data_IF_308961909036
#
_entry.id   IF_308961909036
#
_cell.length_a   1.000
_cell.length_b   1.000
_cell.length_c   1.000
_cell.angle_alpha   90.00
_cell.angle_beta   90.00
_cell.angle_gamma   90.00
#
_symmetry.space_group_name_H-M   'P 1'
#
loop_
_entity.id
_entity.type
_entity.pdbx_description
1 polymer ?
#
# COMPACT_ATOMS: atom_id res chain seq x y z
N UNK A 1 0.35 16.88 -28.87
CA UNK A 1 1.30 15.55 -27.77
C UNK A 1 2.29 16.23 -27.03
N UNK A 2 2.10 16.17 -26.21
CA UNK A 2 3.42 17.10 -25.42
C UNK A 2 3.23 16.18 -24.06
N UNK A 3 4.61 15.26 -23.73
CA UNK A 3 4.03 14.94 -22.06
C UNK A 3 4.98 15.94 -21.23
N UNK A 4 4.38 16.23 -20.41
CA UNK A 4 4.68 16.31 -18.74
C UNK A 4 4.65 15.67 -17.59
N UNK A 5 5.98 15.53 -16.64
CA UNK A 5 5.59 15.75 -15.69
C UNK A 5 5.32 16.20 -14.46
N UNK A 6 4.11 16.27 -14.03
CA UNK A 6 3.14 17.17 -13.36
C UNK A 6 2.61 16.32 -11.96
N UNK A 7 2.08 17.14 -11.35
CA UNK A 7 1.36 16.92 -9.96
C UNK A 7 0.53 16.58 -9.86
N UNK A 8 -0.29 15.24 -9.66
CA UNK A 8 -1.59 14.67 -9.65
C UNK A 8 -1.59 14.62 -7.82
N UNK A 9 -3.15 15.55 -7.42
CA UNK A 9 -3.13 15.64 -6.67
C UNK A 9 -4.29 14.45 -5.97
N UNK A 10 -4.19 14.11 -4.85
CA UNK A 10 -4.82 13.11 -4.77
C UNK A 10 -4.79 13.37 -2.88
N UNK A 11 -5.51 12.59 -1.84
CA UNK A 11 -5.81 13.07 -0.53
C UNK A 11 -7.73 13.57 -0.67
N UNK A 12 -7.79 13.78 0.81
CA UNK A 12 -8.97 14.63 1.06
C UNK A 12 -8.98 15.77 1.25
N UNK A 13 -9.93 16.66 1.74
CA UNK A 13 -9.84 17.80 1.78
C UNK A 13 -9.20 17.74 3.04
N UNK A 14 -8.39 19.36 3.70
CA UNK A 14 -7.08 19.15 4.33
C UNK A 14 -5.97 18.49 4.37
N UNK A 15 -6.20 17.77 3.47
CA UNK A 15 -5.11 16.69 4.02
C UNK A 15 -4.29 15.99 2.24
N UNK A 16 -4.30 17.00 1.35
CA UNK A 16 -2.90 17.17 0.54
C UNK A 16 -2.13 15.93 0.35
N UNK A 17 -2.23 15.28 -0.66
CA UNK A 17 -1.47 14.03 -1.30
C UNK A 17 -1.04 14.29 -2.72
N UNK A 18 -0.13 14.22 -2.97
CA UNK A 18 0.62 14.56 -4.81
C UNK A 18 1.42 13.42 -4.87
N UNK A 19 0.98 12.72 -6.05
CA UNK A 19 1.63 12.27 -7.10
C UNK A 19 2.35 12.72 -8.14
N UNK A 20 3.90 12.12 -8.06
CA UNK A 20 4.79 13.08 -9.45
C UNK A 20 4.13 11.90 -10.71
N UNK A 21 3.27 12.46 -11.58
CA UNK A 21 3.21 11.43 -12.92
C UNK A 21 3.62 11.80 -13.90
N UNK A 22 3.65 10.97 -15.26
CA UNK A 22 3.98 11.68 -16.55
C UNK A 22 2.62 10.74 -16.94
N UNK A 23 2.68 12.37 -17.92
CA UNK A 23 1.17 12.57 -18.08
C UNK A 23 0.86 13.42 -19.64
N UNK A 24 0.03 12.82 -20.75
CA UNK A 24 -0.14 14.02 -21.54
C UNK A 24 -0.38 15.18 -21.20
N UNK A 25 -0.10 16.68 -21.40
CA UNK A 25 -0.52 17.72 -21.45
C UNK A 25 -2.10 17.85 -21.57
N UNK A 26 -2.88 17.15 -22.44
CA UNK A 26 -4.27 17.21 -22.63
C UNK A 26 -5.31 16.84 -22.00
N UNK A 27 -4.56 16.03 -20.86
CA UNK A 27 -5.42 15.06 -20.26
C UNK A 27 -5.44 15.91 -18.87
N UNK A 28 -7.07 14.99 -17.92
CA UNK A 28 -7.23 16.26 -17.00
C UNK A 28 -6.20 15.76 -15.65
N UNK A 29 -6.03 17.21 -14.72
CA UNK A 29 -4.97 16.80 -13.85
C UNK A 29 -4.82 15.36 -13.30
N UNK A 30 -6.11 15.04 -12.64
CA UNK A 30 -6.22 13.68 -11.99
C UNK A 30 -6.67 12.46 -13.05
N UNK A 31 -6.42 12.57 -14.04
CA UNK A 31 -6.65 11.89 -15.24
C UNK A 31 -5.61 10.36 -15.25
N UNK A 32 -5.76 9.25 -16.44
CA UNK A 32 -4.71 8.64 -16.20
C UNK A 32 -3.52 8.80 -16.63
N UNK A 33 -2.40 8.26 -15.79
CA UNK A 33 -1.10 8.36 -16.07
C UNK A 33 -0.64 7.28 -17.06
N UNK A 34 0.51 7.55 -17.52
CA UNK A 34 1.17 6.78 -17.99
C UNK A 34 2.02 6.06 -17.09
N UNK A 35 2.83 6.90 -16.11
CA UNK A 35 3.60 6.37 -15.44
C UNK A 35 3.74 7.44 -14.09
N UNK A 36 3.48 6.99 -13.08
CA UNK A 36 3.75 7.44 -11.47
C UNK A 36 5.37 7.55 -11.31
N UNK A 37 6.01 8.43 -11.21
CA UNK A 37 7.66 8.45 -10.79
C UNK A 37 7.57 8.89 -9.58
N UNK A 38 7.08 9.00 -8.78
CA UNK A 38 6.96 9.21 -7.50
C UNK A 38 5.96 10.05 -6.26
N UNK A 39 6.23 10.39 -5.06
CA UNK A 39 5.27 11.31 -4.51
C UNK A 39 5.54 12.45 -3.41
N UNK A 40 4.80 13.41 -3.79
CA UNK A 40 5.27 14.00 -2.51
C UNK A 40 4.00 14.40 -1.76
N UNK A 41 4.70 14.73 0.07
CA UNK A 41 3.56 14.42 0.71
C UNK A 41 3.83 15.83 1.14
N UNK A 42 3.43 17.29 1.65
CA UNK A 42 3.55 18.37 2.47
C UNK A 42 3.31 18.37 3.61
N UNK A 43 2.32 17.64 3.61
CA UNK A 43 2.06 17.28 5.71
C UNK A 43 3.14 16.80 6.07
N UNK A 44 4.09 16.21 6.11
CA UNK A 44 5.33 15.47 6.65
C UNK A 44 5.81 16.43 7.03
N UNK A 45 6.36 16.72 8.38
CA UNK A 45 7.19 17.30 9.05
C UNK A 45 8.89 17.24 8.95
N UNK A 46 9.35 15.37 8.73
CA UNK A 46 10.47 15.67 8.20
C UNK A 46 10.20 15.91 7.19
N UNK A 47 11.56 16.10 6.47
CA UNK A 47 12.02 16.67 5.14
C UNK A 47 12.45 15.88 3.74
N UNK A 48 13.19 14.63 5.04
CA UNK A 48 13.37 13.23 4.15
C UNK A 48 12.62 12.48 3.42
N UNK A 49 11.46 12.15 4.39
CA UNK A 49 10.42 11.47 3.49
C UNK A 49 9.11 11.82 3.10
N UNK A 50 9.08 13.24 2.94
CA UNK A 50 8.32 14.18 2.08
C UNK A 50 8.69 14.08 0.86
N UNK A 51 9.46 13.46 0.34
CA UNK A 51 9.96 13.44 -1.18
C UNK A 51 10.15 12.20 -1.69
N UNK A 52 9.54 11.30 -2.50
CA UNK A 52 10.15 10.23 -2.78
C UNK A 52 9.92 10.19 -4.72
N UNK A 53 10.91 10.25 -5.34
CA UNK A 53 10.91 10.08 -6.77
C UNK A 53 12.31 9.26 -7.23
N UNK A 54 11.93 8.58 -8.54
CA UNK A 54 12.60 7.52 -9.00
C UNK A 54 13.46 8.40 -10.22
N UNK A 55 14.92 8.95 -9.98
CA UNK A 55 15.39 9.76 -10.51
C UNK A 55 15.60 8.72 -11.83
N UNK A 56 16.16 7.84 -11.80
CA UNK A 56 16.25 7.20 -13.36
C UNK A 56 15.19 6.93 -14.13
N UNK A 57 13.99 7.01 -13.95
CA UNK A 57 13.29 7.14 -14.74
C UNK A 57 12.48 8.26 -14.94
N UNK A 58 12.84 9.42 -13.99
CA UNK A 58 12.52 10.93 -14.61
C UNK A 58 13.56 11.09 -15.45
N UNK A 59 14.69 11.27 -15.29
CA UNK A 59 16.00 11.29 -16.11
C UNK A 59 15.30 11.01 -17.27
N UNK A 60 15.27 9.30 -18.01
CA UNK A 60 14.60 9.12 -19.47
C UNK A 60 13.69 10.08 -19.65
N UNK A 61 13.00 10.14 -18.66
CA UNK A 61 11.52 11.30 -19.38
C UNK A 61 11.41 12.56 -19.73
N UNK A 62 12.81 12.98 -19.22
CA UNK A 62 13.26 14.63 -19.84
C UNK A 62 14.41 14.07 -20.58
N UNK A 63 15.03 13.27 -20.85
CA UNK A 63 15.80 12.76 -22.30
C UNK A 63 15.25 12.63 -23.90
N UNK A 64 13.76 12.10 -23.67
CA UNK A 64 12.75 12.09 -24.27
C UNK A 64 11.77 13.02 -25.00
N UNK A 65 11.99 14.12 -23.67
CA UNK A 65 11.54 15.66 -24.18
C UNK A 65 10.51 15.84 -23.36
N UNK A 66 10.13 14.93 -22.02
CA UNK A 66 8.94 15.25 -21.19
C UNK A 66 9.02 16.88 -20.52
N UNK A 67 8.47 17.53 -20.34
CA UNK A 67 8.58 18.92 -19.67
C UNK A 67 8.39 18.74 -18.12
N UNK A 68 8.89 18.85 -17.36
CA UNK A 68 8.40 19.32 -15.81
C UNK A 68 7.30 20.50 -15.76
N UNK A 69 6.53 20.23 -14.99
CA UNK A 69 6.22 21.52 -13.90
C UNK A 69 7.19 22.18 -13.15
N UNK A 70 6.97 23.49 -12.92
CA UNK A 70 7.71 24.46 -12.38
C UNK A 70 7.98 23.59 -10.77
N UNK A 71 6.74 23.06 -10.09
CA UNK A 71 7.23 22.77 -8.41
C UNK A 71 7.71 21.67 -8.49
N UNK A 72 7.32 20.64 -9.67
CA UNK A 72 8.36 19.53 -9.77
C UNK A 72 9.66 19.87 -10.44
N UNK A 73 10.17 20.78 -11.04
CA UNK A 73 11.65 21.30 -11.32
C UNK A 73 11.96 21.26 -10.18
N UNK A 74 11.73 21.90 -9.42
CA UNK A 74 11.97 22.68 -7.85
C UNK A 74 12.03 21.50 -6.67
N UNK A 75 11.22 20.87 -7.09
CA UNK A 75 11.61 18.90 -6.18
C UNK A 75 12.76 18.29 -6.65
N UNK A 76 12.90 17.95 -8.12
CA UNK A 76 14.10 17.45 -8.41
C UNK A 76 15.02 17.90 -8.15
N UNK A 77 15.18 19.33 -8.22
CA UNK A 77 16.59 20.50 -8.23
C UNK A 77 17.10 20.04 -6.49
N UNK A 78 15.58 19.78 -5.86
CA UNK A 78 15.86 20.10 -3.91
C UNK A 78 16.75 18.50 -4.01
N UNK A 79 16.18 17.47 -4.70
CA UNK A 79 16.60 15.74 -4.69
C UNK A 79 17.93 16.21 -4.95
N UNK A 80 18.26 15.83 -6.22
CA UNK A 80 19.67 16.52 -6.87
C UNK A 80 20.99 17.60 -6.13
N UNK A 81 20.63 18.13 -5.35
CA UNK A 81 21.19 19.22 -4.25
C UNK A 81 21.38 18.27 -2.86
N UNK A 82 20.74 17.08 -2.49
CA UNK A 82 20.40 16.48 -1.27
C UNK A 82 20.14 17.56 -0.41
N UNK A 83 19.13 18.46 -0.18
CA UNK A 83 18.36 19.36 0.35
C UNK A 83 17.52 18.52 1.43
N UNK A 84 16.68 17.53 0.59
CA UNK A 84 15.64 16.83 1.84
C UNK A 84 16.56 15.75 2.69
N UNK A 85 17.93 15.87 2.68
CA UNK A 85 18.27 14.74 3.61
C UNK A 85 18.45 13.32 3.07
N UNK A 86 19.11 12.72 3.47
CA UNK A 86 18.98 11.21 3.00
C UNK A 86 17.80 10.59 3.92
N UNK A 87 17.00 9.39 3.24
CA UNK A 87 15.82 8.83 3.62
C UNK A 87 16.44 8.34 4.56
N UNK A 88 16.19 8.71 6.26
CA UNK A 88 16.79 7.90 7.38
C UNK A 88 15.56 6.20 7.38
N UNK A 89 15.95 5.00 7.17
CA UNK A 89 15.60 3.40 6.54
C UNK A 89 14.05 4.02 7.15
N UNK A 90 13.10 3.48 6.31
CA UNK A 90 11.41 3.31 6.65
C UNK A 90 11.45 2.55 8.38
N UNK A 91 11.26 3.45 9.71
CA UNK A 91 11.13 3.08 10.85
C UNK A 91 10.89 1.59 9.87
N UNK A 92 11.75 0.32 10.47
CA UNK A 92 11.17 -1.14 10.38
C UNK A 92 9.44 -1.14 11.21
N UNK A 93 8.89 -1.71 10.06
CA UNK A 93 7.24 -1.98 10.50
C UNK A 93 7.41 -3.01 11.73
N UNK A 94 6.86 -2.62 12.56
CA UNK A 94 7.35 -3.87 13.37
C UNK A 94 6.92 -4.95 13.01
N UNK A 95 7.74 -6.16 13.37
CA UNK A 95 7.25 -6.95 12.36
C UNK A 95 6.04 -8.24 13.56
N UNK A 96 5.35 -8.30 12.38
CA UNK A 96 4.16 -9.31 13.17
C UNK A 96 4.53 -10.18 14.50
N UNK A 97 4.10 -9.39 15.20
CA UNK A 97 4.04 -10.14 16.44
C UNK A 97 4.09 -11.83 16.69
N UNK A 98 5.68 -12.56 16.75
CA UNK A 98 5.10 -13.99 16.54
C UNK A 98 4.43 -14.59 17.32
N UNK A 99 3.24 -15.55 16.88
CA UNK A 99 2.50 -16.23 17.88
C UNK A 99 3.80 -16.79 18.84
N UNK A 100 2.77 -16.76 20.42
CA UNK A 100 4.25 -17.53 20.88
C UNK A 100 4.19 -18.99 20.67
N UNK A 101 5.15 -19.82 21.07
CA UNK A 101 5.28 -21.11 20.40
C UNK A 101 4.69 -21.70 21.22
N UNK A 102 3.85 -22.58 20.60
CA UNK A 102 3.55 -23.71 21.69
C UNK A 102 4.49 -24.77 22.62
N UNK A 103 4.01 -24.84 23.65
CA UNK A 103 5.49 -25.29 24.76
C UNK A 103 4.76 -26.70 24.33
N UNK A 104 6.49 -27.25 23.74
CA UNK A 104 6.91 -28.26 23.00
C UNK A 104 6.97 -29.15 23.98
N UNK A 105 6.83 -30.56 24.31
CA UNK A 105 6.75 -31.51 25.50
C UNK A 105 7.48 -32.17 26.54
N UNK A 106 7.55 -31.77 27.73
CA UNK A 106 8.04 -32.53 28.72
C UNK A 106 7.58 -33.68 29.05
N UNK A 107 7.85 -34.88 28.55
CA UNK A 107 7.18 -36.40 29.50
C UNK A 107 6.97 -36.51 30.79
N UNK A 108 6.13 -36.91 31.38
CA UNK A 108 6.72 -37.65 32.58
C UNK A 108 5.14 -39.20 32.34
N UNK A 109 6.10 -39.93 32.59
CA UNK A 109 4.91 -41.91 32.55
C UNK A 109 4.56 -41.84 33.71
N UNK A 110 3.12 -42.34 33.59
CA UNK A 110 2.36 -42.99 34.28
C UNK A 110 0.95 -43.76 34.02
N UNK A 111 1.03 -45.01 33.32
CA UNK A 111 -0.10 -46.26 32.63
C UNK A 111 -0.77 -46.61 34.06
N UNK A 112 -1.74 -47.40 34.39
CA UNK A 112 -2.37 -47.77 33.53
C UNK A 112 -4.05 -47.80 33.47
N UNK A 113 -4.76 -48.19 32.59
CA UNK A 113 -5.94 -49.00 32.32
C UNK A 113 -7.27 -48.33 33.13
N UNK A 114 -8.84 -48.09 31.74
CA UNK A 114 -9.97 -48.63 32.13
C UNK A 114 -10.48 -48.47 30.38
N UNK A 115 -10.29 -49.58 30.16
CA UNK A 115 -11.39 -49.89 29.08
C UNK A 115 -12.75 -50.14 29.04
N UNK A 116 -13.61 -49.32 28.82
CA UNK A 116 -15.34 -49.13 27.76
C UNK A 116 -15.67 -49.14 27.00
N UNK A 117 -16.03 -49.79 25.98
CA UNK A 117 -16.85 -49.76 24.76
C UNK A 117 -18.24 -48.60 25.11
N UNK A 118 -18.04 -47.77 23.79
CA UNK A 118 -19.59 -48.30 22.97
C UNK A 118 -19.69 -47.43 21.44
N UNK A 119 -20.11 -48.23 20.69
CA UNK A 119 -20.12 -47.77 18.79
C UNK A 119 -21.62 -46.86 19.05
N UNK A 120 -21.12 -46.34 17.56
CA UNK A 120 -21.90 -46.28 16.75
C UNK A 120 -22.61 -44.80 16.31
N UNK A 121 -22.87 -43.83 15.56
CA UNK A 121 -23.39 -43.22 15.07
C UNK A 121 -23.49 -41.66 14.65
N UNK A 122 -23.03 -42.23 13.14
CA UNK A 122 -23.27 -40.95 11.92
C UNK A 122 -24.57 -41.00 11.41
N UNK A 123 -25.46 -39.95 10.93
CA UNK A 123 -25.03 -38.82 10.15
C UNK A 123 -26.27 -37.41 10.14
N UNK A 124 -25.50 -36.67 9.25
CA UNK A 124 -26.31 -35.57 8.47
C UNK A 124 -27.23 -34.75 8.74
N UNK A 125 -27.05 -33.56 7.69
CA UNK A 125 -27.73 -32.27 7.50
C UNK A 125 -27.46 -31.17 8.00
N UNK A 126 -27.08 -29.68 7.84
CA UNK A 126 -27.60 -28.64 7.85
C UNK A 126 -28.83 -28.32 7.56
N UNK A 127 -29.98 -27.38 8.10
CA UNK A 127 -31.19 -27.05 7.62
C UNK A 127 -31.22 -25.37 6.62
N UNK A 128 -31.47 -25.69 5.92
CA UNK A 128 -32.21 -24.12 4.92
C UNK A 128 -33.26 -23.82 5.74
N UNK A 129 -32.76 -22.50 5.60
CA UNK A 129 -33.55 -21.20 5.79
C UNK A 129 -32.83 -20.09 4.56
N UNK A 130 -34.36 -19.79 3.56
CA UNK A 130 -35.34 -19.49 4.31
C UNK A 130 -35.84 -17.89 3.65
N UNK A 131 -36.47 -18.08 2.80
CA UNK A 131 -36.24 -16.44 1.70
C UNK A 131 -37.31 -16.27 1.25
N UNK A 132 -38.44 -15.66 1.42
CA UNK A 132 -39.36 -15.23 0.19
C UNK A 132 -40.63 -13.76 0.94
N UNK A 133 -40.29 -12.95 0.34
CA UNK A 133 -41.31 -11.99 0.89
C UNK A 133 -42.95 -11.97 0.30
N UNK A 134 -43.50 -11.51 0.47
CA UNK A 134 -45.18 -11.88 -0.21
C UNK A 134 -45.48 -10.57 -1.28
N UNK A 135 -45.79 -11.26 -2.66
CA UNK A 135 -46.25 -9.90 -3.36
C UNK A 135 -47.36 -10.37 -4.23
N UNK A 136 -48.53 -10.27 -4.63
CA UNK A 136 -49.44 -10.28 -5.59
C UNK A 136 -51.21 -10.96 -4.99
N UNK A 137 -52.06 -10.76 -4.26
CA UNK A 137 -53.34 -10.59 -5.24
C UNK A 137 -53.89 -9.52 -4.81
#
# INVERSE_FOLDING_TARGET
MAVRIRLKRLGRRHLPFYRIAVMDSRSPRDGRSIEDVGHYDPMISDKSQRVTLNMERIDYWISVGAKPSDKVAVLIDKVKKNRFGTASEPPPMTAPKEPPPPPEPAAEEAAPTDEAEDAAGAPDKPRKGGGAPPGAR
#
